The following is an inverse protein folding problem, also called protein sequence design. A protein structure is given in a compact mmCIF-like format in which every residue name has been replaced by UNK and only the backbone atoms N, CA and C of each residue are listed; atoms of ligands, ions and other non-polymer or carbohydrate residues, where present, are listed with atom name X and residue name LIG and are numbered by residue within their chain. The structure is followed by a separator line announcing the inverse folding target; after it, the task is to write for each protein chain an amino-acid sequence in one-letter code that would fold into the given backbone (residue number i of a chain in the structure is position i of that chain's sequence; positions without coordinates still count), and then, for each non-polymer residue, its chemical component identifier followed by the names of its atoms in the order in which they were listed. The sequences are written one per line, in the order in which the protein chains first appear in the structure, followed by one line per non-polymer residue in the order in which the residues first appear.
data_IF_654416155613
#
_entry.id   IF_654416155613
#
_cell.length_a   1.000
_cell.length_b   1.000
_cell.length_c   1.000
_cell.angle_alpha   90.00
_cell.angle_beta   90.00
_cell.angle_gamma   90.00
#
_symmetry.space_group_name_H-M   'P 1'
#
loop_
_entity.id
_entity.type
_entity.pdbx_description
1 polymer ?
#
# COMPACT_ATOMS: atom_id res chain seq x y z
N UNK A 1 2.14 -6.65 15.92
CA UNK A 1 1.71 -5.52 14.64
C UNK A 1 1.44 -4.39 15.72
N UNK A 2 1.11 -2.92 14.93
CA UNK A 2 0.58 -2.43 16.13
C UNK A 2 -0.86 -2.30 16.21
N UNK A 3 -1.31 -2.07 17.83
CA UNK A 3 -3.27 -1.88 17.82
C UNK A 3 -3.67 -1.57 16.77
N UNK A 4 -3.15 -0.23 15.81
CA UNK A 4 -4.10 0.28 15.16
C UNK A 4 -3.93 -0.42 13.76
N UNK A 5 -2.77 -1.03 13.34
CA UNK A 5 -2.86 -2.06 11.81
C UNK A 5 -4.11 -2.98 11.93
N UNK A 6 -3.52 -3.97 13.62
CA UNK A 6 -4.71 -4.83 13.80
C UNK A 6 -6.24 -4.14 13.80
N UNK A 7 -6.98 -2.75 14.33
CA UNK A 7 -7.76 -2.31 14.31
C UNK A 7 -8.27 -1.89 12.82
N UNK A 8 -7.17 -1.53 11.64
CA UNK A 8 -7.41 -1.44 10.20
C UNK A 8 -8.06 -2.77 9.36
N UNK A 9 -6.76 -3.35 9.88
CA UNK A 9 -7.06 -4.75 9.39
C UNK A 9 -8.20 -5.72 9.53
N UNK A 10 -8.96 -5.50 10.62
CA UNK A 10 -9.97 -6.12 11.29
C UNK A 10 -11.46 -5.77 10.64
N UNK A 11 -11.37 -4.39 10.73
CA UNK A 11 -12.28 -3.28 9.98
C UNK A 11 -12.09 -3.98 8.88
N UNK A 12 -11.66 -4.01 7.74
CA UNK A 12 -10.84 -4.16 6.55
C UNK A 12 -11.99 -5.09 6.22
N UNK A 13 -11.84 -6.54 6.56
CA UNK A 13 -12.23 -7.42 6.62
C UNK A 13 -13.77 -7.86 6.89
N UNK A 14 -14.13 -7.30 7.91
CA UNK A 14 -15.73 -7.04 8.25
C UNK A 14 -16.33 -6.49 7.68
N UNK A 15 -16.12 -5.38 7.14
CA UNK A 15 -16.83 -4.80 6.26
C UNK A 15 -16.59 -4.99 4.93
N UNK A 16 -16.10 -6.03 4.21
CA UNK A 16 -15.89 -6.27 2.47
C UNK A 16 -15.04 -5.30 1.79
N UNK A 17 -14.36 -4.89 2.58
CA UNK A 17 -12.99 -3.84 2.27
C UNK A 17 -13.52 -2.56 2.89
N UNK A 18 -14.48 -1.79 2.88
CA UNK A 18 -14.31 -0.55 3.50
C UNK A 18 -13.90 0.00 4.72
N UNK A 19 -13.32 0.53 5.05
CA UNK A 19 -12.55 1.02 6.06
C UNK A 19 -12.91 2.27 6.42
N UNK A 20 -12.91 2.84 7.59
CA UNK A 20 -13.51 4.19 8.39
C UNK A 20 -12.32 4.92 8.75
N UNK A 21 -11.69 4.06 9.52
CA UNK A 21 -10.25 4.40 9.99
C UNK A 21 -9.55 5.15 9.56
N UNK A 22 -8.93 6.52 10.07
CA UNK A 22 -8.24 7.04 8.94
C UNK A 22 -8.42 7.16 7.81
N UNK A 23 -9.86 7.41 7.50
CA UNK A 23 -10.67 7.86 6.04
C UNK A 23 -9.99 6.87 4.56
N UNK A 24 -9.73 5.86 4.79
CA UNK A 24 -9.22 4.54 3.66
C UNK A 24 -10.45 4.41 3.09
N UNK A 25 -11.60 4.33 3.28
CA UNK A 25 -12.85 4.62 2.63
C UNK A 25 -12.92 2.89 1.85
N UNK A 26 -12.47 2.67 0.47
CA UNK A 26 -12.69 1.57 0.16
C UNK A 26 -11.27 1.37 -0.92
N UNK A 27 -10.17 2.38 -0.65
CA UNK A 27 -9.12 2.63 -1.17
C UNK A 27 -7.84 2.08 -0.01
N UNK A 28 -8.03 0.54 0.00
CA UNK A 28 -7.36 0.16 1.27
C UNK A 28 -6.91 -1.18 0.58
N UNK A 29 -5.46 -2.11 0.61
CA UNK A 29 -5.16 -3.20 0.74
C UNK A 29 -4.37 -3.91 2.32
N UNK A 30 -4.02 -4.99 2.04
CA UNK A 30 -3.60 -5.21 3.32
C UNK A 30 -2.40 -6.23 2.19
N UNK A 31 -0.97 -5.94 2.48
CA UNK A 31 -0.05 -6.47 1.78
C UNK A 31 0.37 -7.59 2.65
N UNK A 32 1.03 -8.66 2.18
CA UNK A 32 1.61 -9.62 3.05
C UNK A 32 3.24 -9.11 2.50
N UNK A 33 3.74 -8.75 3.11
CA UNK A 33 4.93 -8.43 2.53
C UNK A 33 5.84 -9.85 3.50
N UNK A 34 7.35 -10.22 2.85
CA UNK A 34 7.87 -11.10 3.20
C UNK A 34 9.49 -10.72 3.86
N UNK A 35 9.43 -10.69 5.13
CA UNK A 35 10.57 -10.03 5.67
C UNK A 35 11.89 -10.14 4.58
N UNK A 36 12.64 -9.36 4.18
CA UNK A 36 13.91 -9.82 3.51
C UNK A 36 15.01 -10.25 3.91
N UNK A 37 14.66 -9.96 5.84
CA UNK A 37 15.90 -10.96 6.47
C UNK A 37 15.28 -11.87 7.31
N UNK A 38 14.50 -11.76 7.81
CA UNK A 38 13.73 -13.32 8.78
C UNK A 38 12.84 -13.87 7.82
N UNK A 39 12.07 -13.79 6.69
CA UNK A 39 11.23 -14.63 5.79
C UNK A 39 9.99 -14.81 6.74
N UNK A 40 9.74 -14.07 7.76
CA UNK A 40 8.80 -13.62 8.29
C UNK A 40 7.40 -13.07 7.47
N UNK A 41 6.05 -13.42 7.02
CA UNK A 41 5.39 -12.40 6.60
C UNK A 41 5.00 -11.46 7.01
N UNK A 42 4.46 -10.52 6.99
CA UNK A 42 3.99 -9.15 7.80
C UNK A 42 2.85 -8.49 6.76
N UNK A 43 1.70 -8.52 7.50
CA UNK A 43 0.62 -7.51 7.08
C UNK A 43 0.84 -6.12 7.23
N UNK A 44 0.32 -5.26 6.05
CA UNK A 44 0.62 -3.69 6.14
C UNK A 44 -0.71 -3.17 5.69
N UNK A 45 -1.51 -2.86 6.25
CA UNK A 45 -2.92 -1.68 5.82
C UNK A 45 -2.12 -0.77 4.54
N UNK A 46 -2.52 -0.52 3.56
CA UNK A 46 -2.30 0.61 2.52
C UNK A 46 -2.95 1.27 2.06
N UNK A 47 -2.94 2.45 1.99
CA UNK A 47 -3.79 3.19 0.63
C UNK A 47 -3.67 2.46 -0.74
N UNK A 48 -4.35 2.33 -1.40
CA UNK A 48 -4.34 1.90 -2.84
C UNK A 48 -5.45 2.16 -3.83
N UNK A 49 -4.65 2.75 -5.24
CA UNK A 49 -5.40 2.64 -6.48
C UNK A 49 -5.67 1.58 -6.83
N UNK A 50 -6.86 1.11 -7.29
CA UNK A 50 -7.60 0.29 -8.07
C UNK A 50 -7.27 0.72 -9.92
N UNK A 51 -6.80 0.13 -10.60
CA UNK A 51 -6.58 0.49 -12.22
C UNK A 51 -6.53 -0.46 -12.38
N UNK A 52 -7.56 -0.53 -13.57
CA UNK A 52 -7.74 -1.61 -14.28
C UNK A 52 -7.56 -3.32 -14.22
N UNK A 53 -7.85 -3.70 -12.92
CA UNK A 53 -7.55 -4.89 -12.53
C UNK A 53 -6.02 -4.80 -11.70
N UNK A 54 -5.32 -3.90 -11.62
CA UNK A 54 -3.81 -3.82 -10.41
C UNK A 54 -4.36 -2.56 -9.85
N UNK A 55 -3.15 -2.69 -8.88
CA UNK A 55 -3.38 -1.98 -7.63
C UNK A 55 -1.81 -0.78 -7.59
N UNK A 56 -2.05 0.60 -7.59
CA UNK A 56 -1.04 0.95 -7.22
C UNK A 56 -0.90 1.39 -5.45
N UNK A 57 0.30 1.10 -4.93
CA UNK A 57 0.43 1.48 -3.25
C UNK A 57 1.66 2.62 -3.14
N UNK A 58 1.81 3.06 -2.47
CA UNK A 58 2.89 4.10 -2.04
C UNK A 58 3.03 3.93 -0.77
N UNK A 59 4.78 3.98 -0.75
CA UNK A 59 5.72 3.84 0.53
C UNK A 59 6.04 5.68 1.22
N UNK A 60 4.85 5.94 1.82
CA UNK A 60 5.01 7.66 2.41
C UNK A 60 5.03 7.44 3.97
N UNK A 61 4.63 6.55 4.38
CA UNK A 61 5.17 6.39 5.37
C UNK A 61 4.33 7.74 6.69
N UNK A 62 3.46 8.23 6.19
CA UNK A 62 3.15 9.37 6.51
C UNK A 62 4.01 10.52 6.26
N UNK A 63 4.88 10.45 5.57
CA UNK A 63 5.95 11.87 5.54
C UNK A 63 7.09 11.57 6.62
N UNK A 64 7.44 10.24 7.27
CA UNK A 64 8.29 9.50 7.91
C UNK A 64 9.14 10.16 6.58
N UNK A 65 10.89 10.39 7.17
CA UNK A 65 12.30 10.53 6.50
C UNK A 65 12.56 9.37 5.97
N UNK A 66 12.30 8.34 6.24
CA UNK A 66 12.62 6.71 6.26
C UNK A 66 11.42 5.99 5.29
N UNK A 67 12.00 5.17 4.42
CA UNK A 67 11.01 4.38 3.79
C UNK A 67 10.29 3.04 4.60
N UNK A 68 8.82 3.25 4.72
CA UNK A 68 8.95 1.70 5.79
C UNK A 68 9.40 0.39 5.32
N UNK A 69 9.81 -0.53 6.09
CA UNK A 69 10.15 -1.86 6.24
C UNK A 69 9.72 -2.66 4.84
N UNK A 70 8.30 -2.67 4.31
CA UNK A 70 7.55 -3.33 3.67
C UNK A 70 8.31 -2.70 2.38
N UNK A 71 8.99 -1.47 2.10
CA UNK A 71 9.42 -1.96 0.68
C UNK A 71 10.68 -2.14 0.34
N UNK A 72 11.48 -2.40 1.49
CA UNK A 72 12.56 -3.30 1.11
C UNK A 72 12.71 -4.46 0.90
N UNK A 73 11.35 -5.31 1.59
CA UNK A 73 10.68 -6.47 1.26
C UNK A 73 10.42 -6.74 0.05
N UNK A 74 9.56 -5.93 -0.27
CA UNK A 74 8.87 -5.60 -1.80
C UNK A 74 10.13 -5.98 -2.98
N UNK A 75 11.20 -5.22 -2.86
CA UNK A 75 12.33 -4.92 -3.82
C UNK A 75 12.95 -6.30 -3.74
N UNK A 76 12.69 -7.28 -2.45
CA UNK A 76 13.22 -8.73 -2.40
C UNK A 76 12.61 -9.69 -2.96
N UNK A 77 11.73 -9.70 -2.26
CA UNK A 77 10.85 -10.71 -2.60
C UNK A 77 9.11 -10.01 -3.64
N UNK A 78 9.24 -10.16 -4.97
CA UNK A 78 8.33 -9.19 -5.53
C UNK A 78 7.56 -9.95 -6.02
N UNK A 79 7.05 -11.29 -5.32
CA UNK A 79 6.19 -11.85 -5.85
C UNK A 79 5.26 -12.16 -4.15
N UNK A 80 3.53 -11.67 -4.38
CA UNK A 80 3.62 -11.61 -2.99
C UNK A 80 1.74 -11.81 -3.17
N UNK A 81 1.44 -12.24 -1.94
CA UNK A 81 -0.03 -11.77 -1.57
C UNK A 81 -0.49 -10.73 -1.23
N UNK A 82 -1.84 -10.34 -1.63
CA UNK A 82 -2.22 -9.46 -1.08
C UNK A 82 -4.00 -9.35 -1.01
N UNK A 83 -4.36 -8.66 0.29
CA UNK A 83 -5.65 -8.54 0.23
C UNK A 83 -6.17 -7.51 -0.54
N UNK A 84 -7.48 -7.73 -0.96
CA UNK A 84 -7.95 -6.54 -1.56
C UNK A 84 -9.41 -6.74 -1.39
N UNK A 85 -10.36 -5.60 -1.60
CA UNK A 85 -11.64 -5.84 -1.85
C UNK A 85 -12.61 -6.37 -2.90
N UNK A 86 -13.70 -7.29 -2.89
CA UNK A 86 -14.04 -7.98 -3.42
C UNK A 86 -15.64 -7.53 -3.84
N UNK A 87 -16.33 -8.66 -4.51
CA UNK A 87 -17.90 -8.30 -4.45
C UNK A 87 -18.37 -9.24 -3.27
N UNK A 88 -19.01 -8.29 -2.30
CA UNK A 88 -19.38 -8.36 -0.76
C UNK A 88 -18.15 -9.47 0.23
N UNK A 89 -17.00 -9.48 -0.55
CA UNK A 89 -16.23 -9.56 0.87
C UNK A 89 -14.89 -9.70 0.22
N UNK A 90 -13.80 -9.41 1.21
CA UNK A 90 -12.55 -9.48 0.83
C UNK A 90 -11.86 -10.64 0.44
N UNK A 91 -11.08 -10.69 -0.59
CA UNK A 91 -10.37 -11.72 -1.13
C UNK A 91 -8.46 -11.19 -1.28
N UNK A 92 -8.11 -12.62 -1.22
CA UNK A 92 -6.36 -12.55 -1.09
C UNK A 92 -5.87 -13.09 -2.45
N UNK A 93 -5.47 -12.20 -3.35
CA UNK A 93 -4.42 -12.31 -4.93
C UNK A 93 -3.01 -12.31 -4.94
N UNK A 94 -2.62 -13.43 -5.25
CA UNK A 94 -1.14 -13.30 -5.37
C UNK A 94 -0.80 -12.11 -6.63
N UNK A 95 0.10 -11.25 -6.05
CA UNK A 95 0.69 -10.37 -7.04
C UNK A 95 2.09 -10.33 -7.43
N UNK A 96 2.73 -10.35 -8.52
CA UNK A 96 4.02 -9.44 -9.16
C UNK A 96 3.79 -8.07 -9.24
N UNK A 97 4.89 -7.62 -7.98
CA UNK A 97 5.04 -6.50 -8.01
C UNK A 97 6.28 -5.84 -8.33
N UNK A 98 6.37 -4.67 -9.29
CA UNK A 98 7.12 -3.66 -10.30
C UNK A 98 7.18 -1.95 -9.26
N UNK A 99 8.22 -2.03 -8.84
CA UNK A 99 8.51 -0.51 -8.46
C UNK A 99 8.54 0.42 -9.84
N UNK A 100 7.52 1.75 -9.76
CA UNK A 100 7.38 2.40 -10.53
C UNK A 100 8.53 3.25 -11.10
N UNK A 101 9.03 3.48 -12.05
CA UNK A 101 10.32 4.00 -12.49
C UNK A 101 10.50 5.65 -12.31
N UNK A 102 11.44 6.35 -12.77
CA UNK A 102 11.22 7.92 -12.26
C UNK A 102 10.25 8.50 -13.14
N UNK A 103 10.55 8.16 -14.14
CA UNK A 103 10.09 8.60 -15.56
C UNK A 103 7.92 8.32 -15.75
N UNK A 104 7.55 7.76 -14.81
CA UNK A 104 6.55 7.48 -14.53
C UNK A 104 5.66 7.73 -13.44
N UNK A 105 6.89 7.78 -12.34
CA UNK A 105 6.34 8.62 -10.93
C UNK A 105 5.62 9.91 -10.79
N UNK A 106 6.11 10.75 -11.43
CA UNK A 106 5.33 12.16 -11.41
C UNK A 106 3.68 12.04 -11.78
N UNK A 107 3.31 11.13 -12.84
CA UNK A 107 2.13 10.63 -13.08
C UNK A 107 0.99 9.80 -12.44
N UNK A 108 1.72 9.05 -11.55
CA UNK A 108 1.31 8.09 -11.01
C UNK A 108 1.12 8.66 -9.24
N UNK A 109 1.97 9.72 -8.79
CA UNK A 109 1.83 10.52 -8.08
C UNK A 109 0.93 11.12 -7.62
N UNK A 110 1.03 11.73 -8.68
CA UNK A 110 -0.27 12.88 -9.37
C UNK A 110 -1.70 12.17 -8.94
N UNK A 111 -1.99 10.81 -8.69
CA UNK A 111 -3.34 9.78 -8.81
C UNK A 111 -3.13 9.74 -7.04
N UNK A 112 -2.36 9.74 -6.38
CA UNK A 112 -2.07 9.76 -4.88
C UNK A 112 -3.06 11.14 -4.21
N UNK A 113 -2.52 11.86 -5.20
CA UNK A 113 -2.63 13.25 -4.39
C UNK A 113 -4.06 14.15 -4.52
N UNK A 114 -4.67 13.21 -5.99
CA UNK A 114 -6.16 13.54 -6.22
C UNK A 114 -6.82 12.89 -5.05
N UNK A 115 -6.65 11.37 -5.36
CA UNK A 115 -7.01 10.64 -4.18
C UNK A 115 -7.54 10.80 -3.05
N UNK A 116 -6.49 11.47 -1.70
CA UNK A 116 -6.13 12.06 -1.05
C UNK A 116 -5.30 13.34 -0.85
N UNK A 117 -5.85 14.21 -0.71
CA UNK A 117 -5.25 15.64 -0.33
C UNK A 117 -4.46 15.47 1.10
N UNK A 118 -4.31 14.86 1.55
CA UNK A 118 -3.22 14.66 3.10
C UNK A 118 -2.21 14.20 2.25
N UNK A 119 -1.81 13.39 1.35
CA UNK A 119 -0.41 13.25 0.55
C UNK A 119 0.19 14.23 0.00
N UNK A 120 -0.16 15.49 -0.10
CA UNK A 120 0.71 16.42 -0.08
C UNK A 120 1.56 17.46 1.54
N UNK A 121 0.58 16.97 2.30
CA UNK A 121 1.17 16.93 3.78
C UNK A 121 2.45 16.11 4.24
N UNK A 122 2.41 14.89 3.51
CA UNK A 122 3.58 13.86 3.83
C UNK A 122 4.71 14.43 3.08
N UNK A 123 4.82 14.97 2.11
CA UNK A 123 5.52 15.82 1.17
C UNK A 123 6.55 16.39 2.43
N UNK A 124 5.69 17.25 3.00
CA UNK A 124 6.37 18.81 3.74
C UNK A 124 7.75 18.32 4.75
N UNK A 125 7.00 16.85 5.40
CA UNK A 125 7.86 16.04 6.32
C UNK A 125 8.74 15.32 6.17
N UNK A 126 8.97 14.80 4.28
CA UNK A 126 9.93 13.98 4.55
C UNK A 126 10.97 14.21 4.21
N UNK A 127 11.34 15.59 4.33
CA UNK A 127 12.87 16.00 4.34
C UNK A 127 13.40 15.90 2.86
N UNK A 128 12.50 15.83 1.86
CA UNK A 128 12.96 15.65 0.27
C UNK A 128 12.96 14.64 -0.20
N UNK A 129 12.67 13.19 0.89
CA UNK A 129 12.35 11.95 -0.14
C UNK A 129 11.20 12.15 -0.66
N UNK A 130 11.76 11.06 -2.17
CA UNK A 130 10.59 10.76 -3.34
C UNK A 130 10.50 9.67 -2.51
N UNK A 131 8.87 9.47 -2.70
CA UNK A 131 8.60 8.11 -1.91
C UNK A 131 8.42 7.08 -2.80
N UNK A 132 8.64 6.10 -2.48
CA UNK A 132 8.59 5.02 -4.08
C UNK A 132 6.97 4.45 -4.02
N UNK A 133 6.71 4.50 -5.55
CA UNK A 133 5.17 4.00 -5.72
C UNK A 133 5.62 2.23 -6.26
N UNK A 134 4.82 1.55 -5.96
CA UNK A 134 4.46 0.08 -6.67
C UNK A 134 3.51 -0.31 -7.24
N UNK A 135 3.35 -0.81 -8.61
CA UNK A 135 2.12 -1.65 -9.31
C UNK A 135 2.39 -2.48 -8.50
N UNK A 136 1.21 -3.65 -8.29
CA UNK A 136 0.60 -4.73 -8.07
C UNK A 136 -0.24 -5.32 -8.93
N UNK A 137 0.32 -6.52 -10.07
CA UNK A 137 -0.35 -6.75 -11.01
C UNK A 137 -0.93 -8.42 -10.69
N UNK A 138 -1.87 -8.98 -10.96
CA UNK A 138 -2.75 -10.21 -10.67
C UNK A 138 -1.06 -11.40 -11.56
N UNK A 139 -0.76 -12.41 -11.11
CA UNK A 139 -0.20 -13.32 -11.20
C UNK A 139 -0.44 -14.07 -12.28
#
# INVERSE_FOLDING_TARGET
MSDFNEQVISEFRDNAGHVRTAGFGDNLVVLHSIGARSGEVRLNPLFAIAESGTWLIVGSAAGAVKDPAWVHNLRSNPRIDVEVPGDGAVRTVTVDVTEVGDDEWETQWAKFTAASPGFLDYIETAEGRRFPIFRLTPA
#
